data_IF_143010288701
#
_entry.id   IF_143010288701
#
_cell.length_a   1.000
_cell.length_b   1.000
_cell.length_c   1.000
_cell.angle_alpha   90.00
_cell.angle_beta   90.00
_cell.angle_gamma   90.00
#
_symmetry.space_group_name_H-M   'P 1'
#
loop_
_entity.id
_entity.type
_entity.pdbx_description
1 polymer ?
#
# COMPACT_ATOMS: atom_id res chain seq x y z
N UNK A 1 -12.54 20.65 5.73
CA UNK A 1 -11.25 21.19 4.13
C UNK A 1 -11.33 19.77 3.39
N UNK A 2 -11.75 19.59 2.34
CA UNK A 2 -11.62 18.53 1.12
C UNK A 2 -10.07 18.17 0.77
N UNK A 3 -9.49 17.12 1.61
CA UNK A 3 -8.47 17.24 1.37
C UNK A 3 -8.13 16.28 0.01
N UNK A 4 -7.74 17.26 -0.93
CA UNK A 4 -7.35 16.73 -2.34
C UNK A 4 -6.89 15.48 -2.29
N UNK A 5 -6.92 14.39 -3.11
CA UNK A 5 -5.70 13.51 -2.98
C UNK A 5 -4.75 13.87 -3.91
N UNK A 6 -3.48 13.93 -3.38
CA UNK A 6 -1.96 14.78 -4.02
C UNK A 6 -1.49 13.81 -4.30
N UNK A 7 -0.91 13.86 -5.80
CA UNK A 7 0.17 12.77 -6.59
C UNK A 7 1.78 13.11 -5.84
N UNK A 8 2.38 12.02 -5.86
CA UNK A 8 3.79 12.36 -5.53
C UNK A 8 4.66 13.05 -6.58
N UNK A 9 5.41 14.17 -6.33
CA UNK A 9 6.19 15.23 -7.33
C UNK A 9 7.50 14.44 -7.40
N UNK A 10 8.62 14.50 -7.82
CA UNK A 10 10.13 13.96 -8.41
C UNK A 10 10.65 15.58 -7.22
N UNK A 11 10.10 16.90 -6.84
CA UNK A 11 10.64 17.89 -5.95
C UNK A 11 9.73 17.87 -4.95
N UNK A 12 9.47 16.54 -4.48
CA UNK A 12 8.71 16.26 -2.85
C UNK A 12 10.12 16.44 -2.34
N UNK A 13 10.29 16.60 -0.78
CA UNK A 13 11.37 16.78 0.00
C UNK A 13 11.75 15.50 0.43
N UNK A 14 10.79 14.81 0.52
CA UNK A 14 10.83 12.79 0.77
C UNK A 14 10.95 12.51 -0.67
N UNK A 15 10.85 12.77 -1.54
CA UNK A 15 11.01 11.96 -2.80
C UNK A 15 12.26 11.80 -2.74
N UNK A 16 12.92 9.85 -3.06
CA UNK A 16 14.11 9.29 -3.40
C UNK A 16 14.23 8.78 -4.53
N UNK A 17 15.03 8.97 -5.56
CA UNK A 17 15.29 7.91 -6.83
C UNK A 17 16.85 6.69 -5.89
N UNK A 18 16.02 5.63 -5.69
CA UNK A 18 17.00 4.92 -5.64
C UNK A 18 18.16 4.39 -6.01
N UNK A 19 18.36 4.95 -7.72
CA UNK A 19 20.10 4.92 -7.74
C UNK A 19 20.90 6.36 -7.43
N UNK A 20 20.08 7.06 -7.29
CA UNK A 20 20.82 8.78 -7.13
C UNK A 20 21.18 9.51 -8.78
N UNK A 21 20.36 8.37 -9.10
CA UNK A 21 20.09 8.86 -11.00
C UNK A 21 19.31 10.33 -11.04
N UNK A 22 18.73 11.17 -10.37
CA UNK A 22 17.76 11.87 -10.20
C UNK A 22 18.49 13.37 -10.53
N UNK A 23 18.50 14.12 -11.46
CA UNK A 23 19.02 15.24 -11.63
C UNK A 23 17.59 16.60 -12.24
N UNK A 24 18.12 17.57 -11.90
CA UNK A 24 16.92 18.25 -11.99
C UNK A 24 17.42 19.63 -13.37
N UNK A 25 16.84 19.19 -14.34
CA UNK A 25 17.19 20.09 -15.61
C UNK A 25 16.35 21.43 -15.34
N UNK A 26 16.33 22.57 -15.17
CA UNK A 26 15.78 23.54 -15.04
C UNK A 26 14.26 23.42 -14.46
N UNK A 27 12.94 23.39 -14.83
CA UNK A 27 11.95 22.49 -14.18
C UNK A 27 11.97 21.28 -14.34
N UNK A 28 12.61 20.37 -14.95
CA UNK A 28 12.07 19.03 -15.25
C UNK A 28 12.88 18.22 -14.86
N UNK A 29 12.32 17.29 -14.07
CA UNK A 29 13.11 16.01 -13.76
C UNK A 29 13.99 15.04 -14.46
N UNK A 30 15.06 14.93 -14.42
CA UNK A 30 15.71 13.81 -15.36
C UNK A 30 16.35 12.59 -14.91
N UNK A 31 16.51 11.75 -15.86
CA UNK A 31 16.82 10.43 -14.83
C UNK A 31 18.20 10.14 -15.65
N UNK A 32 19.46 10.04 -15.08
CA UNK A 32 20.55 10.37 -15.97
C UNK A 32 20.55 8.39 -16.14
N UNK A 33 20.60 7.80 -15.60
CA UNK A 33 20.50 5.76 -15.74
C UNK A 33 19.80 5.90 -16.97
N UNK A 34 18.17 5.90 -17.30
CA UNK A 34 17.50 5.91 -18.18
C UNK A 34 17.52 6.94 -19.53
N UNK A 35 18.23 7.83 -19.03
CA UNK A 35 18.44 9.46 -19.91
C UNK A 35 16.76 9.77 -20.45
N UNK A 36 15.84 10.03 -19.57
CA UNK A 36 14.53 9.83 -19.86
C UNK A 36 14.21 10.89 -18.83
N UNK A 37 13.23 11.75 -19.02
CA UNK A 37 11.94 12.12 -17.68
C UNK A 37 11.12 11.42 -16.68
N UNK A 38 11.68 11.78 -15.56
CA UNK A 38 11.33 11.16 -14.36
C UNK A 38 10.00 10.98 -14.31
N UNK A 39 9.11 9.37 -14.66
CA UNK A 39 7.87 9.70 -14.37
C UNK A 39 7.62 8.16 -12.85
N UNK A 40 7.08 8.79 -12.28
CA UNK A 40 7.01 8.09 -10.66
C UNK A 40 6.12 7.20 -10.84
N UNK A 41 5.14 6.97 -11.49
CA UNK A 41 4.36 6.28 -11.47
C UNK A 41 4.85 4.50 -12.05
N UNK A 42 5.70 4.59 -13.20
CA UNK A 42 6.18 3.57 -13.77
C UNK A 42 7.75 3.44 -13.57
N UNK A 43 8.03 4.48 -12.81
CA UNK A 43 9.46 4.02 -12.32
C UNK A 43 9.72 3.25 -11.02
N UNK A 44 10.77 1.71 -11.28
CA UNK A 44 11.11 0.95 -10.64
C UNK A 44 11.69 2.03 -9.08
N UNK A 45 12.31 2.65 -9.82
CA UNK A 45 13.42 3.48 -8.20
C UNK A 45 12.91 4.40 -7.94
N UNK A 46 11.82 5.12 -8.24
CA UNK A 46 11.29 5.80 -7.12
C UNK A 46 10.91 5.30 -6.17
N UNK A 47 11.01 6.34 -4.84
CA UNK A 47 10.74 5.85 -3.89
C UNK A 47 10.33 6.91 -3.26
N UNK A 48 9.95 7.00 -2.12
CA UNK A 48 9.68 7.92 -0.92
C UNK A 48 10.18 7.69 0.51
N UNK A 49 10.89 8.26 1.16
CA UNK A 49 11.70 7.89 2.30
C UNK A 49 10.46 7.88 3.71
N UNK A 50 9.61 8.03 3.37
CA UNK A 50 8.44 8.43 4.30
C UNK A 50 7.54 6.34 4.12
N UNK A 51 7.89 6.16 3.14
CA UNK A 51 7.25 4.79 2.70
C UNK A 51 5.50 5.20 2.18
N UNK A 52 5.18 6.42 1.58
CA UNK A 52 4.02 6.73 1.30
C UNK A 52 4.10 6.77 0.14
N UNK A 53 4.85 6.28 -1.05
CA UNK A 53 4.63 6.03 -2.05
C UNK A 53 3.64 5.14 -2.81
N UNK A 54 2.43 5.37 -3.57
CA UNK A 54 2.03 4.10 -3.61
C UNK A 54 1.81 3.56 -4.81
N UNK A 55 1.78 2.52 -5.81
CA UNK A 55 2.27 2.33 -6.87
C UNK A 55 1.78 2.81 -7.97
N UNK A 56 0.26 3.48 -7.26
CA UNK A 56 -0.45 4.62 -8.42
C UNK A 56 -0.28 6.23 -8.39
N UNK A 57 1.05 6.22 -7.97
CA UNK A 57 1.88 7.33 -7.46
C UNK A 57 1.39 8.39 -6.75
N UNK A 58 0.18 8.01 -6.09
CA UNK A 58 -0.83 8.40 -5.07
C UNK A 58 0.16 8.96 -3.73
N UNK A 59 0.59 9.71 -2.82
CA UNK A 59 0.71 10.13 -1.57
C UNK A 59 0.05 9.54 -0.64
N UNK A 60 0.10 8.58 -0.10
CA UNK A 60 -0.62 7.54 1.02
C UNK A 60 -0.66 8.67 2.25
N UNK A 61 0.37 10.06 2.28
CA UNK A 61 -0.14 11.01 3.59
C UNK A 61 -1.82 11.55 3.24
N UNK A 62 -2.01 11.52 1.95
CA UNK A 62 -3.78 11.99 2.07
C UNK A 62 -4.76 11.03 1.48
N UNK A 63 -4.33 9.74 1.37
CA UNK A 63 -5.60 8.72 1.37
C UNK A 63 -5.85 8.01 2.22
N UNK A 64 -7.11 8.77 2.65
CA UNK A 64 -8.37 8.28 3.77
C UNK A 64 -8.36 6.60 4.02
N UNK A 65 -7.86 5.79 4.68
CA UNK A 65 -8.10 4.65 4.39
C UNK A 65 -9.86 4.13 4.41
N UNK A 66 -10.02 2.81 3.74
CA UNK A 66 -11.56 2.84 3.49
C UNK A 66 -11.77 1.95 4.48
N UNK A 67 -12.40 2.72 5.54
CA UNK A 67 -12.91 1.62 6.95
C UNK A 67 -14.16 0.82 6.53
N UNK A 68 -13.77 -0.33 6.32
CA UNK A 68 -15.06 -1.59 5.52
C UNK A 68 -15.62 -2.00 6.99
N UNK A 69 -16.18 -1.61 7.24
CA UNK A 69 -17.61 -2.52 8.75
C UNK A 69 -18.06 -4.11 8.30
N UNK A 70 -17.41 -4.77 9.19
CA UNK A 70 -17.53 -5.95 8.95
C UNK A 70 -18.88 -6.35 9.09
N UNK A 71 -20.08 -6.74 8.15
CA UNK A 71 -21.38 -6.92 8.28
C UNK A 71 -20.98 -8.48 9.19
N UNK A 72 -21.59 -8.92 10.20
CA UNK A 72 -21.22 -9.78 11.03
C UNK A 72 -22.01 -11.16 10.37
N UNK A 73 -22.83 -10.69 9.29
CA UNK A 73 -23.03 -12.50 8.95
C UNK A 73 -22.05 -13.24 7.77
N UNK A 74 -20.77 -12.19 7.62
CA UNK A 74 -20.03 -13.05 6.62
C UNK A 74 -19.07 -14.06 7.60
N UNK A 75 -18.97 -13.57 8.76
CA UNK A 75 -17.94 -14.26 9.59
C UNK A 75 -18.59 -15.60 10.36
N UNK A 76 -19.99 -15.65 10.46
CA UNK A 76 -20.14 -17.04 10.79
C UNK A 76 -20.73 -18.24 9.62
N UNK A 77 -19.45 -18.76 8.95
CA UNK A 77 -19.66 -19.41 7.88
C UNK A 77 -19.17 -20.57 9.19
N UNK A 78 -20.26 -21.54 9.05
CA UNK A 78 -19.91 -22.64 10.24
C UNK A 78 -19.02 -23.91 9.26
N UNK A 79 -17.76 -23.79 10.19
CA UNK A 79 -16.52 -24.87 10.04
C UNK A 79 -16.55 -25.97 10.10
N UNK A 80 -17.35 -27.11 9.10
CA UNK A 80 -17.73 -28.31 8.79
C UNK A 80 -16.66 -28.89 10.32
N UNK A 81 -17.03 -29.50 11.16
CA UNK A 81 -15.48 -29.90 12.30
C UNK A 81 -16.16 -31.44 11.68
N UNK A 82 -14.80 -32.47 11.35
CA UNK A 82 -15.39 -33.55 11.02
C UNK A 82 -15.81 -34.59 12.32
N UNK A 83 -16.58 -35.78 12.01
CA UNK A 83 -16.72 -36.57 13.11
C UNK A 83 -16.77 -36.56 14.16
N UNK A 84 -14.97 -36.83 14.12
CA UNK A 84 -14.29 -37.31 14.78
C UNK A 84 -13.59 -36.32 15.74
N UNK A 85 -13.62 -35.13 15.62
CA UNK A 85 -13.33 -34.00 16.57
C UNK A 85 -14.54 -33.56 17.14
N UNK A 86 -16.09 -33.17 16.97
CA UNK A 86 -17.50 -34.52 17.95
C UNK A 86 -17.34 -34.90 18.77
N UNK A 87 -16.90 -35.60 18.62
CA UNK A 87 -16.79 -37.02 19.43
C UNK A 87 -15.77 -36.97 20.50
N UNK A 88 -14.61 -36.29 20.59
CA UNK A 88 -13.68 -35.77 21.68
C UNK A 88 -14.05 -33.96 22.49
N UNK A 89 -15.02 -33.85 21.77
CA UNK A 89 -15.16 -32.56 22.45
C UNK A 89 -16.14 -33.29 23.55
N UNK A 90 -17.28 -33.86 23.30
CA UNK A 90 -17.98 -34.35 24.07
C UNK A 90 -17.27 -35.39 25.46
N UNK A 91 -16.20 -36.10 24.93
CA UNK A 91 -15.72 -36.65 26.22
C UNK A 91 -15.24 -35.99 27.26
N UNK A 92 -14.75 -34.65 26.76
CA UNK A 92 -13.94 -33.57 27.81
C UNK A 92 -15.01 -32.86 28.91
N UNK A 93 -16.49 -32.67 28.52
CA UNK A 93 -17.00 -32.02 29.09
C UNK A 93 -18.01 -32.52 30.06
N UNK A 94 -17.43 -34.33 30.14
CA UNK A 94 -18.12 -34.96 31.04
C UNK A 94 -17.53 -35.09 32.52
N UNK A 95 -16.63 -34.10 32.64
CA UNK A 95 -15.85 -34.29 33.87
C UNK A 95 -15.89 -32.87 34.97
#
# INVERSE_FOLDING_TARGET
>A
MSEKQKYCSPSCEFFRCGRKALLFKSKIAWCKFADDACDIKTCKFAGCIRNKLLPNGLCGLFVKPKIIEPKPEEMLKPIKASGKLIQKLKERELY
#
